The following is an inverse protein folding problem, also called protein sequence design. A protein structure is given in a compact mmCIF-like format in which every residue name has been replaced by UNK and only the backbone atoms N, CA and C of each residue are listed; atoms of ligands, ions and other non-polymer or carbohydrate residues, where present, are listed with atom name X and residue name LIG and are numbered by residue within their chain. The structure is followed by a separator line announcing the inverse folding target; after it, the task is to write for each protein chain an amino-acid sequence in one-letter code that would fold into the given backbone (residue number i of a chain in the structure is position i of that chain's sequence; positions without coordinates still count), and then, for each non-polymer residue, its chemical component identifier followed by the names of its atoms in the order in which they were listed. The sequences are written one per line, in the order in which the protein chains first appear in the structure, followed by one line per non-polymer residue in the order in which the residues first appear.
data_IF_255340918370
#
_entry.id   IF_255340918370
#
_cell.length_a   1.000
_cell.length_b   1.000
_cell.length_c   1.000
_cell.angle_alpha   90.00
_cell.angle_beta   90.00
_cell.angle_gamma   90.00
#
_symmetry.space_group_name_H-M   'P 1'
#
loop_
_entity.id
_entity.type
_entity.pdbx_description
1 polymer ?
#
# COMPACT_ATOMS: atom_id res chain seq x y z
N UNK A 1 24.29 49.11 11.68
CA UNK A 1 24.21 48.23 12.62
C UNK A 1 22.49 47.56 12.61
N UNK A 2 21.68 48.85 12.29
CA UNK A 2 20.02 48.64 12.37
C UNK A 2 19.51 47.83 10.82
N UNK A 3 19.94 48.12 9.96
CA UNK A 3 20.08 48.31 8.36
C UNK A 3 20.46 46.21 8.37
N UNK A 4 21.72 46.23 9.00
CA UNK A 4 21.76 44.19 9.25
C UNK A 4 20.56 43.34 9.88
N UNK A 5 20.37 43.84 10.56
CA UNK A 5 19.32 43.35 11.53
C UNK A 5 17.94 43.35 10.82
N UNK A 6 17.47 43.87 9.78
CA UNK A 6 16.49 43.32 8.97
C UNK A 6 16.45 42.92 7.52
N UNK A 7 17.58 42.69 7.49
CA UNK A 7 18.24 41.80 5.85
C UNK A 7 17.94 40.61 6.50
N UNK A 8 18.55 40.06 8.14
CA UNK A 8 18.42 38.66 8.72
C UNK A 8 17.27 38.12 8.70
N UNK A 9 16.14 39.10 8.86
CA UNK A 9 14.86 38.76 9.70
C UNK A 9 14.39 38.65 7.96
N UNK A 10 14.67 39.27 7.05
CA UNK A 10 13.64 38.90 5.74
C UNK A 10 14.11 37.56 5.12
N UNK A 11 15.17 37.44 5.21
CA UNK A 11 15.80 35.93 5.00
C UNK A 11 15.43 34.73 5.74
N UNK A 12 15.29 34.70 7.10
CA UNK A 12 14.88 34.14 7.96
C UNK A 12 13.18 33.76 7.90
N UNK A 13 12.19 35.00 7.03
CA UNK A 13 10.90 34.55 6.75
C UNK A 13 10.97 34.41 5.59
N UNK A 14 11.26 33.82 4.91
CA UNK A 14 11.65 33.47 2.86
C UNK A 14 11.78 32.13 3.03
N UNK A 15 12.21 31.27 4.26
CA UNK A 15 12.86 30.01 3.90
C UNK A 15 11.76 29.62 4.81
N UNK A 16 10.41 29.80 5.39
CA UNK A 16 9.30 29.32 6.05
C UNK A 16 8.46 29.10 4.91
N UNK A 17 8.07 29.56 3.59
CA UNK A 17 7.36 29.42 2.92
C UNK A 17 7.03 28.46 1.37
N UNK A 18 8.32 27.58 1.44
CA UNK A 18 8.47 26.61 0.35
C UNK A 18 7.84 25.30 1.31
N UNK A 19 7.88 25.09 2.72
CA UNK A 19 7.57 23.91 3.30
C UNK A 19 5.92 23.82 3.47
N UNK A 20 5.25 24.56 2.81
CA UNK A 20 3.71 24.94 3.37
C UNK A 20 3.13 24.36 2.30
N UNK A 21 3.74 24.47 0.67
CA UNK A 21 3.52 23.95 -0.56
C UNK A 21 3.57 22.57 -0.54
N UNK A 22 3.96 21.58 -0.34
CA UNK A 22 4.25 20.22 -0.07
C UNK A 22 2.94 19.59 0.42
N UNK A 23 3.00 19.89 1.46
CA UNK A 23 1.64 19.17 2.27
C UNK A 23 0.50 19.63 1.41
N UNK A 24 -0.04 20.30 1.05
CA UNK A 24 -1.43 20.96 0.25
C UNK A 24 -0.94 20.76 -1.05
N UNK A 25 0.42 20.60 -1.83
CA UNK A 25 0.07 19.54 -2.88
C UNK A 25 -0.19 18.07 -2.79
N UNK A 26 0.36 17.59 -1.61
CA UNK A 26 0.00 16.32 -1.55
C UNK A 26 -1.71 16.20 -1.01
N UNK A 27 -2.14 17.00 -0.57
CA UNK A 27 -3.62 16.64 -0.29
C UNK A 27 -4.84 17.05 -1.17
N UNK A 28 -4.25 17.99 -1.95
CA UNK A 28 -4.48 18.47 -3.45
C UNK A 28 -4.12 16.66 -4.83
N UNK A 29 -3.47 16.22 -4.47
CA UNK A 29 -3.48 15.17 -5.45
C UNK A 29 -3.89 13.87 -4.89
N UNK A 30 -4.17 13.80 -3.59
CA UNK A 30 -4.88 13.07 -3.09
C UNK A 30 -6.47 12.93 -3.32
N UNK A 31 -6.61 14.49 -2.89
CA UNK A 31 -8.39 14.71 -3.38
C UNK A 31 -8.95 14.31 -4.64
N UNK A 32 -7.62 14.58 -5.78
CA UNK A 32 -7.83 14.42 -6.99
C UNK A 32 -7.77 12.64 -7.27
N UNK A 33 -7.44 12.09 -6.17
CA UNK A 33 -7.28 10.36 -6.36
C UNK A 33 -6.20 10.14 -7.05
N UNK A 34 -5.47 11.03 -7.53
CA UNK A 34 -4.14 10.44 -8.02
C UNK A 34 -2.75 10.19 -7.01
N UNK A 35 -3.67 8.61 -6.63
CA UNK A 35 -3.24 7.97 -5.53
C UNK A 35 -1.39 7.55 -5.86
N UNK A 36 -0.95 7.19 -7.06
CA UNK A 36 0.80 7.34 -7.46
C UNK A 36 1.52 8.39 -7.48
N UNK A 37 0.90 9.19 -7.47
CA UNK A 37 1.24 10.49 -7.86
C UNK A 37 1.53 10.91 -5.73
N UNK A 38 0.32 10.81 -4.90
CA UNK A 38 0.56 10.85 -4.09
C UNK A 38 1.33 10.02 -3.11
N UNK A 39 1.78 8.75 -3.46
CA UNK A 39 2.40 8.17 -2.48
C UNK A 39 3.58 8.32 -2.88
N UNK A 40 4.20 8.58 -3.93
CA UNK A 40 5.17 9.02 -4.36
C UNK A 40 5.79 10.35 -3.64
N UNK A 41 4.87 11.36 -4.31
CA UNK A 41 5.68 12.53 -3.40
C UNK A 41 5.32 12.88 -1.70
N UNK A 42 4.87 11.82 -1.24
CA UNK A 42 4.80 11.84 0.68
C UNK A 42 5.59 10.90 0.52
N UNK A 43 6.60 9.93 -0.02
CA UNK A 43 7.65 9.42 0.35
C UNK A 43 8.64 10.23 0.22
N UNK A 44 8.78 11.15 -0.34
CA UNK A 44 9.66 12.18 -0.93
C UNK A 44 10.00 13.20 0.24
N UNK A 45 8.81 13.50 0.83
CA UNK A 45 8.68 14.46 2.22
C UNK A 45 8.43 13.46 3.54
N UNK A 46 8.59 12.41 3.32
CA UNK A 46 8.14 11.52 4.54
C UNK A 46 8.95 12.09 6.19
N UNK A 47 10.41 12.58 5.58
CA UNK A 47 10.84 12.83 7.46
C UNK A 47 10.11 14.46 7.71
N UNK A 48 10.07 15.08 7.14
CA UNK A 48 9.54 16.73 7.03
C UNK A 48 8.36 16.22 8.11
N UNK A 49 7.19 15.29 7.40
CA UNK A 49 6.30 15.13 7.72
C UNK A 49 5.69 14.00 8.82
N UNK A 50 6.62 13.39 9.09
CA UNK A 50 6.85 11.84 9.80
C UNK A 50 6.06 11.28 11.23
N UNK A 51 5.34 12.68 11.68
CA UNK A 51 4.82 12.91 13.07
C UNK A 51 3.62 13.68 12.83
N UNK A 52 2.92 13.97 11.60
CA UNK A 52 1.80 14.34 11.24
C UNK A 52 0.70 13.22 11.11
N UNK A 53 -0.16 12.19 11.73
CA UNK A 53 -1.02 11.16 11.58
C UNK A 53 -2.09 11.58 10.10
N UNK A 54 -2.47 12.85 9.96
CA UNK A 54 -3.06 12.80 8.75
C UNK A 54 -2.51 12.73 7.26
N UNK A 55 -1.20 13.03 7.28
CA UNK A 55 -0.30 13.26 6.57
C UNK A 55 -0.14 11.24 6.02
N UNK A 56 0.48 10.48 7.20
CA UNK A 56 0.61 9.17 7.58
C UNK A 56 -0.31 8.42 7.03
N UNK A 57 -1.37 8.89 6.76
CA UNK A 57 -3.09 8.31 6.51
C UNK A 57 -2.84 8.50 5.29
N UNK A 58 -2.83 9.41 4.75
CA UNK A 58 -2.84 10.40 3.25
C UNK A 58 -1.26 9.00 2.42
N UNK A 59 -0.69 9.55 2.89
CA UNK A 59 0.49 8.48 2.40
C UNK A 59 0.08 7.17 2.34
N UNK A 60 -0.05 6.60 3.33
CA UNK A 60 -0.24 5.18 3.26
C UNK A 60 -1.57 4.69 2.22
N UNK A 61 -2.80 4.72 2.53
CA UNK A 61 -3.83 5.10 1.70
C UNK A 61 -3.35 5.01 0.14
N UNK A 62 -2.80 5.96 0.08
CA UNK A 62 -2.13 6.50 -1.60
C UNK A 62 -1.45 5.21 -1.68
N UNK A 63 -0.50 4.60 -1.36
CA UNK A 63 0.65 3.70 -1.92
C UNK A 63 -0.46 2.44 -1.57
N UNK A 64 -1.30 2.50 -0.57
CA UNK A 64 -2.31 0.91 -0.65
C UNK A 64 -3.09 0.90 -2.43
N UNK A 65 -3.81 2.28 -2.42
CA UNK A 65 -4.29 2.27 -3.96
C UNK A 65 -3.80 2.08 -4.85
N UNK A 66 -2.40 2.37 -5.14
CA UNK A 66 -1.43 2.25 -6.23
C UNK A 66 -0.47 1.10 -5.81
N UNK A 67 -0.88 0.31 -5.15
CA UNK A 67 -0.05 -1.00 -5.34
C UNK A 67 1.31 -1.05 -4.46
N UNK A 68 1.58 0.21 -4.25
CA UNK A 68 2.64 0.02 -3.68
C UNK A 68 2.94 -0.32 -2.43
N UNK A 69 2.40 -1.43 -1.56
CA UNK A 69 2.57 -1.74 -0.34
C UNK A 69 3.60 -2.00 0.65
N UNK A 70 4.56 -1.97 0.30
CA UNK A 70 6.05 -1.77 0.80
C UNK A 70 6.24 -0.72 1.82
N UNK A 71 5.61 -0.08 1.13
CA UNK A 71 5.67 1.93 1.53
C UNK A 71 4.96 1.92 3.08
N UNK A 72 3.85 1.31 3.48
CA UNK A 72 3.03 0.73 4.46
C UNK A 72 3.80 0.88 5.95
N UNK A 73 5.59 0.16 5.50
CA UNK A 73 5.98 -0.56 7.05
C UNK A 73 6.27 1.22 7.45
N UNK A 74 6.38 2.32 7.14
CA UNK A 74 6.95 3.42 7.69
C UNK A 74 5.44 4.30 8.44
N UNK A 75 4.34 4.38 7.73
CA UNK A 75 3.16 4.97 8.61
C UNK A 75 2.75 3.71 9.74
N UNK A 76 2.40 2.48 9.56
CA UNK A 76 2.22 1.95 10.42
C UNK A 76 2.56 2.12 11.62
N UNK A 77 4.08 1.90 11.83
CA UNK A 77 4.84 2.64 13.27
C UNK A 77 4.39 3.59 13.73
N UNK A 78 3.78 4.75 12.93
CA UNK A 78 3.84 6.17 13.82
C UNK A 78 2.09 6.34 13.84
N UNK A 79 1.45 5.57 13.02
CA UNK A 79 -0.24 5.66 13.96
C UNK A 79 -0.82 4.90 15.22
N UNK A 80 -0.64 5.86 15.84
CA UNK A 80 -0.69 5.24 17.26
C UNK A 80 -1.79 6.43 18.20
N UNK A 81 -1.56 7.70 17.92
CA UNK A 81 -2.16 8.51 18.20
C UNK A 81 -3.42 8.49 19.19
N UNK A 82 -4.32 8.84 17.74
CA UNK A 82 -5.61 9.09 17.67
C UNK A 82 -6.26 7.51 17.55
N UNK A 83 -7.64 7.27 18.11
CA UNK A 83 -8.29 6.30 17.64
C UNK A 83 -8.20 5.69 16.02
N UNK A 84 -8.61 6.62 15.40
CA UNK A 84 -8.76 6.60 13.88
C UNK A 84 -7.53 6.37 13.11
N UNK A 85 -6.41 6.99 13.46
CA UNK A 85 -4.96 6.64 13.50
C UNK A 85 -4.43 5.25 13.90
N UNK A 86 -5.43 4.44 14.83
CA UNK A 86 -4.37 3.07 15.17
C UNK A 86 -5.46 2.17 14.46
N UNK A 87 -6.65 2.10 14.11
CA UNK A 87 -7.52 1.56 12.98
C UNK A 87 -6.92 1.65 11.98
N UNK A 88 -6.59 3.15 11.16
CA UNK A 88 -5.26 2.69 9.98
C UNK A 88 -4.50 1.77 9.97
N UNK A 89 -3.61 1.94 11.01
CA UNK A 89 -2.44 1.18 11.41
C UNK A 89 -2.38 -0.52 11.31
N UNK A 90 -4.07 -1.08 11.89
CA UNK A 90 -4.16 -2.30 12.09
C UNK A 90 -4.64 -2.83 10.81
N UNK A 91 -5.12 -1.59 10.05
CA UNK A 91 -5.80 -2.44 8.73
C UNK A 91 -4.82 -2.32 7.66
N UNK A 92 -3.64 -1.39 7.54
CA UNK A 92 -2.33 -1.06 6.80
C UNK A 92 -1.60 -2.75 7.66
N UNK A 93 -1.43 -2.98 8.40
CA UNK A 93 -0.89 -4.22 9.06
C UNK A 93 -1.34 -5.29 8.52
N UNK A 94 -2.32 -5.05 8.86
CA UNK A 94 -3.13 -6.41 8.15
C UNK A 94 -2.84 -7.32 6.91
N UNK A 95 -3.16 -6.13 6.25
CA UNK A 95 -2.57 -6.76 4.60
C UNK A 95 -1.71 -6.51 4.83
N UNK A 96 -0.24 -6.29 4.85
CA UNK A 96 0.88 -6.38 4.67
C UNK A 96 1.80 -7.57 5.60
N UNK A 97 0.71 -8.20 6.08
CA UNK A 97 1.24 -9.48 6.76
C UNK A 97 0.41 -10.46 6.15
N UNK A 98 -0.44 -10.39 5.65
CA UNK A 98 -1.51 -11.04 4.40
C UNK A 98 -0.14 -11.60 3.12
N UNK A 99 0.50 -10.30 2.55
CA UNK A 99 1.26 -10.59 2.03
C UNK A 99 2.66 -11.12 2.27
N UNK A 100 3.04 -10.86 3.25
CA UNK A 100 4.42 -11.77 4.02
C UNK A 100 4.05 -12.89 4.35
N UNK A 101 2.79 -13.52 4.63
CA UNK A 101 2.54 -14.94 4.90
C UNK A 101 1.91 -15.92 3.20
N UNK A 102 1.34 -14.75 2.73
CA UNK A 102 1.20 -15.67 1.64
C UNK A 102 2.48 -15.77 0.63
N UNK A 103 3.72 -14.71 0.85
CA UNK A 103 4.76 -14.86 0.12
C UNK A 103 5.45 -16.27 0.58
N UNK A 104 5.71 -16.51 1.97
CA UNK A 104 5.94 -17.59 2.68
C UNK A 104 5.69 -18.91 2.31
N UNK A 105 4.39 -19.22 2.27
CA UNK A 105 3.36 -20.32 1.66
C UNK A 105 4.13 -20.49 0.47
N UNK A 106 3.68 -19.28 -0.64
CA UNK A 106 3.72 -19.98 -1.89
C UNK A 106 5.97 -20.25 -2.00
N UNK A 107 6.54 -19.70 -1.37
CA UNK A 107 8.12 -19.44 -1.79
C UNK A 107 8.73 -20.60 -0.78
N UNK A 108 8.39 -20.91 -0.13
CA UNK A 108 8.88 -21.73 0.77
C UNK A 108 8.10 -23.26 1.46
N UNK A 109 6.95 -23.19 0.89
CA UNK A 109 5.76 -24.66 0.76
C UNK A 109 5.42 -24.69 2.37
N UNK A 110 5.20 -23.70 3.15
CA UNK A 110 4.72 -23.43 4.31
C UNK A 110 2.95 -23.27 4.33
N UNK A 111 2.43 -24.27 5.25
CA UNK A 111 1.51 -24.70 5.55
C UNK A 111 1.17 -23.15 6.50
N UNK A 112 0.10 -22.65 6.03
CA UNK A 112 -0.40 -20.93 6.95
C UNK A 112 -2.41 -21.30 6.93
N UNK A 113 -3.00 -22.54 6.24
CA UNK A 113 -4.28 -23.17 6.69
C UNK A 113 -4.61 -22.86 8.13
N UNK A 114 -4.16 -22.35 9.13
CA UNK A 114 -4.23 -22.58 10.65
C UNK A 114 -4.25 -20.93 10.49
N UNK A 115 -4.20 -19.95 10.02
CA UNK A 115 -4.35 -18.30 10.25
C UNK A 115 -5.37 -18.22 9.99
N UNK A 116 -5.72 -17.15 10.89
CA UNK A 116 -7.29 -16.26 11.00
C UNK A 116 -6.51 -14.93 11.27
N UNK A 117 -6.62 -14.44 10.12
CA UNK A 117 -6.85 -13.00 10.12
C UNK A 117 -7.76 -12.15 9.21
N UNK A 118 -8.16 -10.34 9.97
CA UNK A 118 -9.08 -9.87 9.48
C UNK A 118 -8.90 -10.09 7.58
N UNK A 119 -10.16 -10.05 7.48
CA UNK A 119 -10.48 -10.02 6.00
C UNK A 119 -11.41 -8.27 5.53
N UNK A 120 -10.34 -7.73 4.86
CA UNK A 120 -10.54 -6.44 3.90
C UNK A 120 -10.97 -6.76 2.84
N UNK A 121 -11.48 -5.32 2.03
CA UNK A 121 -11.77 -5.33 0.58
C UNK A 121 -10.66 -5.21 -0.23
N UNK A 122 -9.45 -4.68 0.46
CA UNK A 122 -8.27 -4.65 -0.68
C UNK A 122 -8.04 -6.81 -1.36
N UNK A 123 -7.69 -6.18 -2.84
CA UNK A 123 -7.28 -7.44 -3.48
C UNK A 123 -6.93 -8.90 -2.71
N UNK A 124 -5.60 -8.40 -2.22
CA UNK A 124 -4.50 -9.02 -1.82
C UNK A 124 -5.44 -9.76 -0.62
N UNK A 125 -6.20 -9.50 0.34
CA UNK A 125 -6.59 -9.91 1.45
C UNK A 125 -8.15 -10.59 0.87
N UNK A 126 -8.73 -10.24 0.08
CA UNK A 126 -9.67 -11.17 -0.81
C UNK A 126 -8.70 -12.95 -0.86
N UNK A 127 -7.61 -12.40 -1.60
CA UNK A 127 -7.21 -13.70 -2.60
C UNK A 127 -6.22 -14.26 -1.22
N UNK A 128 -6.17 -13.90 -0.30
CA UNK A 128 -5.09 -14.50 0.75
C UNK A 128 -6.19 -15.30 1.42
N UNK A 129 -7.24 -14.82 2.13
CA UNK A 129 -8.77 -15.57 2.68
C UNK A 129 -9.02 -16.84 1.74
N UNK A 130 -9.08 -16.50 0.35
CA UNK A 130 -9.34 -17.61 -0.07
C UNK A 130 -8.41 -18.92 -0.45
N UNK A 131 -7.33 -18.43 -0.61
CA UNK A 131 -5.44 -19.24 -0.61
C UNK A 131 -5.77 -20.35 0.58
N UNK A 132 -6.14 -19.33 2.25
CA UNK A 132 -6.18 -20.34 3.25
C UNK A 132 -6.91 -21.32 3.41
N UNK A 133 -8.17 -21.03 2.88
CA UNK A 133 -9.23 -21.36 3.13
C UNK A 133 -9.69 -23.07 1.63
N UNK A 134 -8.37 -22.88 1.14
CA UNK A 134 -8.52 -23.93 -0.41
C UNK A 134 -9.48 -23.48 -1.50
N UNK A 135 -9.96 -22.56 -1.11
CA UNK A 135 -11.36 -22.09 -2.40
C UNK A 135 -10.70 -21.23 -3.58
N UNK A 136 -10.10 -22.50 -4.01
CA UNK A 136 -9.16 -21.67 -5.70
C UNK A 136 -9.61 -23.49 -6.19
N UNK A 137 -8.90 -23.26 -7.35
CA UNK A 137 -8.77 -23.71 -8.63
C UNK A 137 -7.62 -23.85 -8.66
N UNK A 138 -6.34 -24.99 -8.46
CA UNK A 138 -5.39 -25.41 -8.63
C UNK A 138 -5.11 -25.89 -10.12
N UNK A 139 -4.66 -24.94 -10.83
CA UNK A 139 -4.19 -25.92 -12.75
C UNK A 139 -3.09 -25.12 -13.13
N UNK A 140 -1.93 -25.75 -13.71
CA UNK A 140 -0.88 -25.29 -14.90
C UNK A 140 -0.02 -24.47 -13.80
N UNK A 141 -0.09 -24.93 -12.76
CA UNK A 141 1.13 -23.74 -11.86
C UNK A 141 0.73 -22.48 -11.22
N UNK A 142 -1.03 -22.40 -11.02
CA UNK A 142 -1.22 -21.16 -10.79
C UNK A 142 -3.07 -21.97 -10.31
N UNK A 143 -3.06 -20.68 -9.17
CA UNK A 143 -4.23 -20.49 -8.06
C UNK A 143 -5.51 -19.79 -8.83
N UNK A 144 -6.12 -20.21 -9.24
CA UNK A 144 -7.37 -19.38 -10.14
C UNK A 144 -8.63 -19.15 -9.26
N UNK A 145 -9.02 -18.31 -8.92
CA UNK A 145 -10.28 -17.39 -8.25
C UNK A 145 -11.32 -16.92 -8.97
N UNK A 146 -12.32 -17.33 -8.91
CA UNK A 146 -13.74 -16.57 -9.61
C UNK A 146 -14.55 -15.49 -8.46
N UNK A 147 -14.50 -14.15 -9.27
CA UNK A 147 -14.68 -13.48 -8.44
C UNK A 147 -16.37 -13.57 -7.79
N UNK A 148 -16.77 -13.76 -6.45
CA UNK A 148 -17.98 -14.06 -5.87
C UNK A 148 -19.44 -13.09 -5.76
N UNK A 149 -19.30 -11.82 -6.83
CA UNK A 149 -19.67 -10.98 -7.20
C UNK A 149 -20.14 -10.45 -8.63
N UNK A 150 -19.42 -11.05 -9.30
CA UNK A 150 -19.24 -11.26 -10.98
C UNK A 150 -18.08 -12.28 -11.63
N UNK A 151 -18.98 -13.07 -12.27
CA UNK A 151 -18.63 -14.55 -12.57
C UNK A 151 -17.22 -13.82 -13.90
N UNK A 152 -17.84 -12.96 -14.54
CA UNK A 152 -17.02 -12.42 -15.84
C UNK A 152 -15.70 -12.33 -15.11
N UNK A 153 -15.57 -11.83 -13.78
CA UNK A 153 -14.24 -11.45 -13.03
C UNK A 153 -13.34 -12.99 -12.76
N UNK A 154 -12.09 -13.12 -12.67
CA UNK A 154 -11.43 -13.81 -12.49
C UNK A 154 -9.97 -13.28 -11.64
N UNK A 155 -9.24 -14.15 -11.03
CA UNK A 155 -8.03 -13.92 -10.40
C UNK A 155 -7.32 -15.13 -10.68
N UNK A 156 -5.90 -15.04 -11.19
CA UNK A 156 -4.85 -15.98 -11.50
C UNK A 156 -3.96 -14.91 -10.22
N UNK A 157 -3.72 -15.70 -9.10
CA UNK A 157 -2.06 -16.21 -8.72
C UNK A 157 -0.71 -17.04 -9.13
N UNK A 158 0.21 -16.45 -9.09
CA UNK A 158 0.97 -16.66 -9.53
C UNK A 158 2.62 -16.64 -9.10
N UNK A 159 3.59 -17.64 -8.88
CA UNK A 159 4.76 -16.89 -8.13
C UNK A 159 5.58 -17.36 -9.70
N UNK A 160 6.46 -16.55 -9.56
CA UNK A 160 7.28 -15.99 -11.09
C UNK A 160 8.79 -15.45 -10.67
N UNK A 161 10.00 -15.94 -11.14
CA UNK A 161 11.45 -15.33 -11.13
C UNK A 161 11.36 -14.36 -11.55
N UNK A 162 11.72 -13.39 -10.94
CA UNK A 162 11.76 -12.30 -11.67
C UNK A 162 12.96 -11.52 -11.03
N UNK A 163 14.23 -10.85 -11.20
CA UNK A 163 15.19 -10.17 -11.00
C UNK A 163 16.01 -10.81 -9.84
N UNK A 164 16.15 -12.32 -10.01
CA UNK A 164 16.55 -13.06 -9.12
C UNK A 164 16.08 -13.28 -7.85
N UNK A 165 14.69 -12.96 -7.45
CA UNK A 165 14.00 -13.34 -6.36
C UNK A 165 12.66 -13.68 -7.24
N UNK A 166 12.16 -14.80 -6.26
CA UNK A 166 10.57 -15.23 -6.89
C UNK A 166 9.51 -13.25 -6.66
N UNK A 167 8.45 -13.50 -7.21
CA UNK A 167 7.64 -12.74 -7.08
C UNK A 167 6.27 -13.10 -7.26
N UNK A 168 4.97 -12.39 -6.27
CA UNK A 168 3.57 -13.23 -6.13
C UNK A 168 3.20 -11.91 -7.37
N UNK A 169 2.76 -12.61 -8.06
CA UNK A 169 1.83 -12.10 -9.42
C UNK A 169 0.14 -11.93 -8.67
N UNK A 170 -0.52 -11.13 -8.35
CA UNK A 170 -2.14 -11.56 -8.82
C UNK A 170 -2.44 -10.69 -10.27
N UNK A 171 -2.87 -11.47 -10.58
CA UNK A 171 -3.53 -10.95 -12.17
C UNK A 171 -4.94 -11.22 -12.30
N UNK A 172 -5.55 -9.91 -12.65
CA UNK A 172 -7.06 -9.67 -12.63
C UNK A 172 -7.37 -9.71 -14.05
N UNK A 173 -8.64 -10.58 -14.83
CA UNK A 173 -9.17 -10.85 -15.70
C UNK A 173 -10.31 -9.98 -15.59
N UNK A 174 -11.25 -9.77 -16.83
CA UNK A 174 -12.49 -9.63 -16.89
C UNK A 174 -12.98 -10.33 -18.21
N UNK A 175 -13.73 -10.89 -18.52
CA UNK A 175 -13.94 -11.78 -19.68
C UNK A 175 -13.10 -12.51 -20.94
N UNK A 176 -12.19 -12.97 -19.89
CA UNK A 176 -10.98 -13.74 -20.14
C UNK A 176 -9.34 -12.76 -20.64
N UNK A 177 -9.93 -11.46 -20.23
CA UNK A 177 -8.84 -10.51 -21.10
C UNK A 177 -8.14 -9.89 -19.91
N UNK A 178 -7.23 -10.16 -19.48
CA UNK A 178 -5.95 -9.34 -17.90
C UNK A 178 -6.40 -7.36 -18.30
N UNK A 179 -7.13 -7.44 -17.00
CA UNK A 179 -7.35 -5.33 -17.02
C UNK A 179 -6.39 -5.32 -16.06
N UNK A 180 -5.56 -5.91 -15.20
CA UNK A 180 -4.82 -5.41 -13.93
C UNK A 180 -3.86 -6.09 -13.65
N UNK A 181 -2.76 -6.00 -13.25
CA UNK A 181 -1.62 -6.71 -12.93
C UNK A 181 -1.10 -6.43 -11.23
N UNK A 182 -1.06 -6.92 -10.53
CA UNK A 182 0.24 -6.29 -9.01
C UNK A 182 1.27 -7.38 -8.68
N UNK A 183 2.22 -6.84 -8.33
CA UNK A 183 2.95 -7.32 -8.10
C UNK A 183 3.70 -7.20 -6.86
N UNK A 184 4.16 -8.62 -5.84
CA UNK A 184 3.83 -8.14 -4.87
C UNK A 184 5.53 -8.95 -4.50
N UNK A 185 6.09 -8.95 -3.50
CA UNK A 185 7.76 -9.41 -2.72
C UNK A 185 7.57 -8.79 -0.90
#
# INVERSE_FOLDING_TARGET
MKKIKIIFLFFITCSLALFASDLDDIKKLYETKDFRATCIKAGDVYNLYSDNEDFLSIYAHSCLESDMINRLVLPIIKLYQTPESRENAVYFATILYQKKLLYHALVDDVDISYVNLPKTKYILSIIFHRFVNGDYNYKDGAYWFIDQEDNTISYKLTLEEHQKAKKIFIRTYKDGQIIKVRTYW
#
